data_IF_355664319939
#
_entry.id   IF_355664319939
#
_cell.length_a   1.000
_cell.length_b   1.000
_cell.length_c   1.000
_cell.angle_alpha   90.00
_cell.angle_beta   90.00
_cell.angle_gamma   90.00
#
_symmetry.space_group_name_H-M   'P 1'
#
loop_
_entity.id
_entity.type
_entity.pdbx_description
1 polymer ?
#
# COMPACT_ATOMS: atom_id res chain seq x y z
N UNK A 1 73.56 -43.11 27.10
CA UNK A 1 73.07 -42.65 28.16
C UNK A 1 72.51 -41.33 27.95
N UNK A 2 71.65 -41.42 26.68
CA UNK A 2 70.90 -39.93 26.67
C UNK A 2 70.21 -39.26 27.90
N UNK A 3 70.95 -38.47 28.01
CA UNK A 3 69.72 -37.65 29.34
C UNK A 3 68.64 -37.30 28.19
N UNK A 4 67.46 -38.15 29.00
CA UNK A 4 65.87 -37.12 28.53
C UNK A 4 66.04 -36.09 29.41
N UNK A 5 65.20 -35.24 28.37
CA UNK A 5 64.73 -33.70 28.92
C UNK A 5 64.08 -34.26 30.22
N UNK A 6 64.36 -33.93 31.76
CA UNK A 6 63.37 -34.23 32.57
C UNK A 6 63.66 -32.66 33.80
N UNK A 7 63.53 -31.75 32.02
CA UNK A 7 62.51 -30.56 33.12
C UNK A 7 61.54 -30.39 32.94
N UNK A 8 60.49 -29.71 33.75
CA UNK A 8 58.87 -29.87 33.89
C UNK A 8 58.59 -28.90 32.39
N UNK A 9 57.61 -29.37 32.06
CA UNK A 9 56.76 -28.24 31.40
C UNK A 9 55.22 -28.18 31.30
N UNK A 10 55.20 -26.45 31.10
CA UNK A 10 53.57 -26.35 31.44
C UNK A 10 52.91 -26.50 30.11
N UNK A 11 51.57 -27.16 30.25
CA UNK A 11 50.87 -27.14 29.36
C UNK A 11 49.26 -26.68 29.81
N UNK A 12 48.79 -25.86 28.37
CA UNK A 12 47.56 -25.17 28.91
C UNK A 12 46.58 -26.62 28.27
N UNK A 13 45.26 -26.40 29.13
CA UNK A 13 44.14 -27.19 28.88
C UNK A 13 42.99 -26.66 29.00
N UNK A 14 41.59 -26.42 28.32
CA UNK A 14 40.73 -25.78 28.39
C UNK A 14 39.63 -26.72 28.89
N UNK A 15 38.67 -26.81 30.10
CA UNK A 15 37.79 -27.41 30.82
C UNK A 15 36.59 -27.37 30.14
N UNK A 16 35.96 -26.50 29.69
CA UNK A 16 35.11 -26.15 28.80
C UNK A 16 35.61 -25.50 27.29
N UNK A 17 35.12 -25.64 25.45
CA UNK A 17 35.96 -25.59 24.86
C UNK A 17 34.76 -24.41 24.29
N UNK A 18 33.21 -24.43 24.34
CA UNK A 18 31.95 -23.80 24.13
C UNK A 18 31.59 -23.02 24.87
N UNK A 19 30.63 -22.10 24.84
CA UNK A 19 29.97 -21.14 25.70
C UNK A 19 29.42 -20.03 25.16
N UNK A 20 27.88 -20.21 25.75
CA UNK A 20 27.30 -19.69 25.05
C UNK A 20 26.68 -18.36 25.88
N UNK A 21 26.91 -17.03 25.37
CA UNK A 21 27.20 -15.38 26.34
C UNK A 21 26.03 -15.26 26.85
N UNK A 22 24.68 -15.36 26.39
CA UNK A 22 23.87 -15.04 27.07
C UNK A 22 23.46 -13.63 26.83
N UNK A 23 22.12 -13.32 27.18
CA UNK A 23 21.46 -11.30 26.83
C UNK A 23 22.01 -10.59 27.38
N UNK A 24 22.89 -11.07 29.12
CA UNK A 24 23.69 -9.97 29.75
C UNK A 24 24.08 -10.83 30.68
N UNK A 25 25.17 -9.79 31.65
CA UNK A 25 26.06 -10.20 32.48
C UNK A 25 27.36 -10.89 31.90
N UNK A 26 28.08 -12.06 32.92
CA UNK A 26 29.01 -12.26 32.62
C UNK A 26 29.00 -13.86 32.72
N UNK A 27 29.95 -14.66 31.87
CA UNK A 27 30.17 -16.23 31.60
C UNK A 27 31.55 -16.39 31.76
N UNK A 28 31.55 -17.80 31.79
CA UNK A 28 33.38 -17.95 32.50
C UNK A 28 33.69 -19.58 31.22
N UNK A 29 34.29 -18.90 30.64
CA UNK A 29 35.79 -20.40 30.55
C UNK A 29 36.76 -20.57 31.29
N UNK A 30 36.56 -21.82 31.45
CA UNK A 30 37.74 -22.23 32.44
C UNK A 30 38.83 -22.65 31.51
N UNK A 31 40.15 -22.82 32.36
CA UNK A 31 41.41 -22.98 31.78
C UNK A 31 42.66 -23.70 32.89
N UNK A 32 42.93 -25.04 32.64
CA UNK A 32 44.11 -25.21 33.79
C UNK A 32 45.62 -24.80 32.90
N UNK A 33 46.62 -24.52 33.80
CA UNK A 33 47.78 -24.87 33.27
C UNK A 33 48.07 -25.85 34.16
N UNK A 34 48.93 -27.08 33.44
CA UNK A 34 49.75 -27.77 34.07
C UNK A 34 51.19 -28.36 34.11
N UNK A 35 51.99 -28.75 35.08
CA UNK A 35 53.30 -28.63 34.98
C UNK A 35 53.48 -30.27 34.89
N UNK A 36 54.21 -30.96 34.19
CA UNK A 36 54.29 -32.36 34.03
C UNK A 36 55.08 -32.95 35.37
N UNK A 37 55.72 -32.43 36.07
CA UNK A 37 56.49 -32.58 37.52
C UNK A 37 56.64 -31.37 37.88
N UNK A 38 56.36 -31.81 39.75
CA UNK A 38 56.74 -30.52 40.18
C UNK A 38 58.52 -29.91 40.59
N UNK A 39 58.42 -28.54 40.36
CA UNK A 39 59.98 -27.95 40.41
C UNK A 39 60.43 -27.48 41.27
N UNK A 40 59.54 -27.47 42.65
CA UNK A 40 60.36 -27.17 43.69
C UNK A 40 60.59 -25.91 44.19
N UNK A 41 60.50 -25.03 43.11
CA UNK A 41 60.91 -23.80 42.37
C UNK A 41 59.70 -23.27 42.34
N UNK A 42 59.52 -21.81 42.74
CA UNK A 42 58.72 -20.89 41.88
C UNK A 42 58.70 -20.74 40.44
N UNK A 43 58.17 -21.00 39.49
CA UNK A 43 57.62 -21.01 38.07
C UNK A 43 56.52 -19.84 37.44
N UNK A 44 56.37 -19.49 36.62
CA UNK A 44 55.89 -18.90 35.43
C UNK A 44 55.69 -19.03 34.32
N UNK A 45 54.40 -18.43 33.38
CA UNK A 45 53.45 -18.57 32.37
C UNK A 45 53.14 -17.19 32.06
N UNK A 46 53.42 -16.32 31.16
CA UNK A 46 52.13 -15.79 30.58
C UNK A 46 51.07 -15.89 29.43
N UNK A 47 50.30 -15.87 29.52
CA UNK A 47 48.94 -16.10 28.64
C UNK A 47 48.72 -15.02 28.13
N UNK A 48 48.08 -14.80 26.72
CA UNK A 48 47.29 -13.95 25.74
C UNK A 48 46.17 -14.67 25.17
N UNK A 49 45.37 -13.97 25.06
CA UNK A 49 44.22 -14.22 24.36
C UNK A 49 43.82 -13.59 22.91
N UNK A 50 44.22 -14.41 21.71
CA UNK A 50 43.89 -13.50 20.75
C UNK A 50 42.48 -14.11 20.20
N UNK A 51 41.71 -13.58 19.61
CA UNK A 51 40.66 -14.20 18.23
C UNK A 51 41.30 -14.75 17.33
N UNK A 52 40.69 -15.89 16.85
CA UNK A 52 41.06 -16.72 15.42
C UNK A 52 39.84 -17.17 14.64
N UNK A 53 40.03 -17.97 13.46
CA UNK A 53 39.20 -18.18 12.77
C UNK A 53 38.58 -17.17 11.82
N UNK A 54 37.23 -17.36 11.30
CA UNK A 54 36.56 -16.68 10.03
C UNK A 54 36.01 -15.64 11.08
N UNK A 55 35.32 -16.12 12.45
CA UNK A 55 34.57 -14.76 13.11
C UNK A 55 35.70 -14.76 14.71
N UNK A 56 36.43 -13.84 14.73
CA UNK A 56 37.91 -13.70 15.75
C UNK A 56 37.20 -13.02 16.84
N UNK A 57 36.95 -13.88 18.00
CA UNK A 57 36.55 -12.69 19.26
C UNK A 57 37.29 -11.67 19.32
N UNK A 58 36.75 -10.38 19.77
CA UNK A 58 37.39 -8.68 19.71
C UNK A 58 36.85 -8.75 21.62
N UNK A 59 37.38 -7.20 21.46
CA UNK A 59 37.77 -6.73 22.46
C UNK A 59 36.40 -6.56 23.19
N UNK A 60 35.22 -6.37 22.40
CA UNK A 60 33.93 -6.22 22.68
C UNK A 60 33.22 -7.33 23.44
N UNK A 61 33.41 -8.61 23.24
CA UNK A 61 32.54 -10.13 24.29
C UNK A 61 33.86 -9.81 25.25
N UNK A 62 34.78 -9.65 25.64
CA UNK A 62 35.95 -9.50 27.20
C UNK A 62 35.28 -8.29 27.25
N UNK A 63 34.24 -7.31 27.15
CA UNK A 63 33.93 -5.90 28.23
C UNK A 63 35.20 -4.75 27.77
N UNK A 64 35.80 -4.75 26.58
CA UNK A 64 36.39 -3.78 26.10
C UNK A 64 38.06 -4.15 25.87
N UNK A 65 38.48 -4.87 26.27
CA UNK A 65 40.14 -5.73 26.08
C UNK A 65 39.87 -7.03 25.79
N UNK A 66 40.83 -7.52 24.96
CA UNK A 66 41.42 -9.06 25.31
C UNK A 66 41.96 -9.50 26.24
N UNK A 67 41.53 -10.62 26.75
CA UNK A 67 42.20 -10.90 28.48
C UNK A 67 43.96 -11.15 28.02
N UNK A 68 44.40 -11.18 29.00
CA UNK A 68 45.85 -11.61 29.55
C UNK A 68 46.46 -11.58 31.11
N UNK A 69 47.31 -12.09 31.28
CA UNK A 69 48.21 -12.19 32.39
C UNK A 69 49.24 -13.18 32.80
N UNK A 70 49.78 -12.98 34.06
CA UNK A 70 50.64 -14.39 34.06
C UNK A 70 50.03 -15.29 35.32
N UNK A 71 50.55 -16.50 34.84
CA UNK A 71 49.94 -17.96 35.83
C UNK A 71 51.41 -17.94 36.67
N UNK A 72 51.65 -18.08 37.96
CA UNK A 72 52.78 -18.56 39.04
C UNK A 72 52.56 -19.19 39.75
N UNK A 73 52.98 -20.46 39.40
CA UNK A 73 53.09 -21.63 40.63
C UNK A 73 54.07 -21.22 41.68
N UNK A 74 53.57 -21.74 42.85
CA UNK A 74 54.36 -21.97 43.67
C UNK A 74 54.81 -22.90 44.29
N UNK A 75 56.31 -23.59 44.19
CA UNK A 75 57.02 -24.51 44.48
C UNK A 75 56.67 -25.96 44.19
N UNK A 76 55.21 -26.19 44.96
CA UNK A 76 55.27 -27.86 44.66
C UNK A 76 53.34 -28.06 43.83
N UNK A 77 53.25 -26.71 43.55
CA UNK A 77 51.76 -26.65 42.77
C UNK A 77 52.22 -27.56 41.69
N UNK A 78 51.40 -28.04 41.34
CA UNK A 78 51.36 -28.96 39.63
C UNK A 78 50.24 -28.17 38.83
N UNK A 79 49.14 -27.63 39.31
CA UNK A 79 48.07 -26.93 38.52
C UNK A 79 47.70 -25.60 39.19
N UNK A 80 47.47 -25.01 38.10
CA UNK A 80 46.49 -23.46 38.40
C UNK A 80 45.52 -23.54 37.25
N UNK A 81 44.15 -23.24 38.16
CA UNK A 81 43.36 -22.68 37.27
C UNK A 81 43.08 -21.29 37.10
N UNK A 82 42.62 -20.57 35.66
CA UNK A 82 42.01 -19.41 35.38
C UNK A 82 40.63 -19.50 34.88
N UNK A 83 40.11 -18.32 34.44
CA UNK A 83 39.01 -17.94 34.08
C UNK A 83 39.04 -16.63 32.94
N UNK A 84 38.57 -16.89 32.38
CA UNK A 84 38.01 -15.78 30.80
C UNK A 84 36.68 -15.50 31.01
N UNK A 85 36.83 -14.43 30.85
CA UNK A 85 35.33 -13.58 31.41
C UNK A 85 34.94 -13.20 30.00
N UNK A 86 33.82 -13.78 29.61
CA UNK A 86 32.87 -13.13 28.36
C UNK A 86 31.77 -12.46 28.69
N UNK A 87 31.05 -11.80 27.94
CA UNK A 87 30.49 -10.21 28.11
C UNK A 87 29.12 -10.91 27.20
N UNK A 88 28.25 -10.93 28.03
CA UNK A 88 26.44 -11.32 27.66
C UNK A 88 26.18 -10.33 26.73
N UNK A 89 25.34 -10.17 25.85
CA UNK A 89 24.70 -9.09 25.41
C UNK A 89 23.43 -9.30 24.33
N UNK A 90 22.93 -8.63 23.52
CA UNK A 90 21.55 -8.88 23.09
C UNK A 90 22.00 -8.50 21.08
N UNK A 91 23.42 -8.40 21.00
CA UNK A 91 23.83 -8.14 19.37
C UNK A 91 23.90 -9.67 19.01
N UNK A 92 23.17 -9.44 17.33
CA UNK A 92 23.60 -10.46 16.69
C UNK A 92 24.68 -10.73 16.10
N UNK A 93 25.41 -11.46 16.66
CA UNK A 93 26.49 -12.03 16.05
C UNK A 93 26.79 -13.30 15.37
N UNK A 94 28.15 -13.74 14.95
CA UNK A 94 28.57 -15.16 14.61
C UNK A 94 28.85 -15.99 15.76
N UNK A 95 28.99 -17.03 15.24
CA UNK A 95 29.38 -17.74 16.37
C UNK A 95 31.10 -17.62 16.58
N UNK A 96 31.65 -16.98 17.35
CA UNK A 96 33.19 -17.02 17.68
C UNK A 96 34.25 -17.29 17.83
N UNK A 97 35.29 -17.55 17.72
CA UNK A 97 36.48 -18.06 18.21
C UNK A 97 37.90 -17.32 18.52
N UNK A 98 38.33 -18.06 19.75
CA UNK A 98 39.78 -17.42 20.22
C UNK A 98 40.43 -18.47 20.49
N UNK A 99 42.13 -18.00 20.56
CA UNK A 99 43.00 -19.01 20.98
C UNK A 99 44.33 -18.42 22.03
N UNK A 100 44.05 -18.54 23.34
CA UNK A 100 44.64 -18.82 24.44
C UNK A 100 46.14 -18.92 24.26
N UNK A 101 47.29 -18.59 24.02
CA UNK A 101 48.68 -18.79 23.83
C UNK A 101 49.57 -18.41 25.34
N UNK A 102 50.29 -19.29 25.59
CA UNK A 102 51.39 -19.37 26.24
C UNK A 102 52.51 -19.13 25.91
N UNK A 103 53.27 -18.30 26.79
CA UNK A 103 54.58 -17.37 26.61
C UNK A 103 55.11 -17.39 27.87
N UNK A 104 56.49 -16.58 27.18
CA UNK A 104 57.70 -16.20 28.67
C UNK A 104 58.11 -16.95 29.61
N UNK A 105 58.12 -18.77 29.31
CA UNK A 105 57.91 -19.59 30.49
C UNK A 105 59.72 -18.76 31.80
N UNK A 106 59.17 -19.18 32.69
CA UNK A 106 60.09 -18.94 33.68
C UNK A 106 60.65 -20.31 34.51
N UNK A 107 61.91 -20.63 34.21
CA UNK A 107 62.02 -21.88 35.34
C UNK A 107 61.24 -23.28 34.77
N UNK A 108 60.61 -23.18 33.66
CA UNK A 108 59.69 -24.00 33.24
C UNK A 108 60.05 -24.49 31.61
N UNK A 109 59.79 -25.52 30.69
CA UNK A 109 59.81 -25.85 29.49
C UNK A 109 58.30 -24.89 29.15
N UNK A 110 58.14 -25.31 27.61
CA UNK A 110 56.58 -24.65 27.32
C UNK A 110 56.00 -26.38 26.67
N UNK A 111 54.90 -27.02 27.14
CA UNK A 111 54.42 -28.29 26.37
C UNK A 111 53.19 -27.61 25.66
N UNK A 112 52.16 -28.17 25.45
CA UNK A 112 50.79 -27.41 24.93
C UNK A 112 51.19 -26.28 25.19
N UNK A 113 51.20 -25.44 24.38
CA UNK A 113 51.53 -23.86 24.56
C UNK A 113 49.97 -22.81 23.98
N UNK A 114 48.55 -24.16 23.48
CA UNK A 114 47.43 -23.24 22.79
C UNK A 114 46.26 -24.14 23.55
N UNK A 115 45.36 -23.44 23.83
CA UNK A 115 43.86 -24.63 23.84
C UNK A 115 43.09 -22.81 23.45
N UNK A 116 42.09 -23.41 22.84
CA UNK A 116 41.07 -22.49 22.21
C UNK A 116 39.29 -22.61 22.78
N UNK A 117 38.67 -22.10 22.59
CA UNK A 117 37.80 -21.48 22.88
C UNK A 117 37.13 -20.80 21.67
N UNK A 118 34.64 -20.97 21.86
CA UNK A 118 33.93 -20.67 20.98
C UNK A 118 33.05 -20.23 21.81
N UNK A 119 32.57 -18.50 22.00
CA UNK A 119 31.70 -18.06 22.21
C UNK A 119 30.08 -18.24 21.07
N UNK A 120 29.27 -18.96 21.44
CA UNK A 120 27.89 -19.01 21.28
C UNK A 120 27.04 -17.93 21.42
N UNK A 121 26.63 -17.46 19.82
CA UNK A 121 25.70 -16.35 19.92
C UNK A 121 24.78 -16.83 20.33
N UNK A 122 22.96 -16.38 21.14
CA UNK A 122 22.11 -17.06 21.44
C UNK A 122 21.04 -16.16 21.00
N UNK A 123 21.93 -14.55 20.54
CA UNK A 123 20.97 -13.23 20.09
C UNK A 123 20.05 -13.89 19.03
N UNK A 124 18.88 -13.23 19.33
CA UNK A 124 17.68 -13.16 18.21
C UNK A 124 17.63 -11.91 17.41
N UNK A 125 17.13 -11.37 16.49
CA UNK A 125 16.44 -9.95 16.11
C UNK A 125 15.07 -10.63 15.33
N UNK A 126 14.18 -9.45 15.95
CA UNK A 126 12.76 -9.31 14.99
C UNK A 126 12.62 -7.90 14.28
N UNK A 127 12.08 -7.61 12.76
CA UNK A 127 11.92 -6.95 12.09
C UNK A 127 10.54 -6.85 11.56
N UNK A 128 9.81 -6.06 11.67
CA UNK A 128 8.64 -5.99 10.65
C UNK A 128 8.75 -5.30 9.44
N UNK A 129 8.10 -5.22 8.15
CA UNK A 129 7.86 -4.93 7.17
C UNK A 129 6.52 -4.67 6.30
N UNK A 130 5.78 -4.10 5.52
CA UNK A 130 4.66 -4.14 4.98
C UNK A 130 5.14 -4.40 3.76
N UNK A 131 4.19 -5.78 3.69
CA UNK A 131 4.44 -6.98 2.60
C UNK A 131 3.14 -6.64 1.18
N UNK A 132 1.94 -6.60 1.88
CA UNK A 132 1.04 -5.83 0.81
C UNK A 132 0.03 -5.23 1.32
N UNK A 133 0.33 -3.85 1.79
CA UNK A 133 -0.39 -2.73 3.14
C UNK A 133 -0.80 -1.49 2.22
N UNK A 134 -0.72 -1.41 0.82
CA UNK A 134 -1.37 -0.09 -0.01
C UNK A 134 -2.35 -0.42 -0.81
N UNK A 135 -3.98 -0.27 -0.56
CA UNK A 135 -4.57 -0.77 -0.87
C UNK A 135 -6.13 -0.39 -0.94
N UNK A 136 -6.89 -0.02 -1.80
CA UNK A 136 -8.41 0.14 -1.37
C UNK A 136 -9.40 -0.80 -0.28
N UNK A 137 -10.17 -0.16 0.59
CA UNK A 137 -10.77 -1.32 1.58
C UNK A 137 -12.17 -1.75 0.99
N UNK A 138 -12.11 -1.48 -0.66
CA UNK A 138 -13.66 -1.88 -1.03
C UNK A 138 -14.93 -1.72 -0.18
N UNK A 139 -15.69 -1.91 -1.29
CA UNK A 139 -17.43 -1.02 -0.13
C UNK A 139 -18.02 -1.93 0.48
N UNK A 140 -17.33 -2.91 0.84
CA UNK A 140 -17.85 -4.30 1.66
C UNK A 140 -17.09 -5.21 2.30
N UNK A 141 -17.59 -5.75 3.20
CA UNK A 141 -16.69 -6.96 4.10
C UNK A 141 -15.24 -6.30 4.52
N UNK A 142 -14.24 -7.14 4.00
CA UNK A 142 -12.93 -7.07 4.55
C UNK A 142 -12.04 -7.04 3.54
N UNK A 143 -10.86 -6.14 3.61
CA UNK A 143 -9.70 -6.34 2.33
C UNK A 143 -8.48 -6.92 3.39
N UNK A 144 -7.51 -7.46 2.84
CA UNK A 144 -6.38 -8.06 3.94
C UNK A 144 -5.28 -7.25 3.49
N UNK A 145 -4.86 -6.68 4.71
CA UNK A 145 -3.28 -6.34 4.59
C UNK A 145 -2.15 -7.33 5.42
N UNK A 146 -1.18 -7.55 4.42
CA UNK A 146 -0.26 -8.32 4.98
C UNK A 146 1.14 -7.18 5.19
N UNK A 147 1.90 -7.85 6.23
CA UNK A 147 2.98 -7.37 7.10
C UNK A 147 3.77 -8.50 7.46
N UNK A 148 5.28 -8.79 7.07
CA UNK A 148 6.22 -9.53 7.17
C UNK A 148 6.89 -9.34 7.89
N UNK A 149 6.92 -10.72 9.11
CA UNK A 149 7.72 -10.63 10.63
C UNK A 149 8.66 -10.91 10.10
N UNK A 150 10.22 -10.89 10.19
CA UNK A 150 11.31 -11.87 9.53
C UNK A 150 12.01 -11.72 11.26
N UNK A 151 13.02 -12.74 11.48
CA UNK A 151 13.59 -13.41 12.60
C UNK A 151 14.57 -13.39 12.00
N UNK A 152 16.11 -13.07 12.56
CA UNK A 152 17.27 -13.18 12.05
C UNK A 152 18.27 -13.52 13.34
N UNK A 153 19.75 -14.21 13.11
CA UNK A 153 20.50 -14.30 14.37
C UNK A 153 19.87 -16.00 14.78
N UNK A 154 20.15 -15.89 15.91
CA UNK A 154 19.89 -17.64 16.46
C UNK A 154 18.11 -17.80 16.59
N UNK A 155 17.97 -19.15 15.65
CA UNK A 155 16.49 -20.24 15.24
C UNK A 155 16.22 -21.17 15.88
N UNK A 156 17.22 -21.50 16.97
CA UNK A 156 17.45 -22.89 17.54
C UNK A 156 15.79 -22.96 18.57
N UNK A 157 15.59 -21.37 19.01
CA UNK A 157 14.75 -21.12 20.32
C UNK A 157 13.38 -21.06 19.38
N UNK A 158 12.29 -20.73 20.32
CA UNK A 158 11.23 -19.90 20.02
C UNK A 158 11.10 -18.69 20.12
N UNK A 159 10.74 -17.71 19.77
CA UNK A 159 10.60 -16.50 19.83
C UNK A 159 9.01 -15.19 19.76
N UNK A 160 8.71 -14.73 20.47
CA UNK A 160 7.54 -14.15 20.90
C UNK A 160 7.46 -12.56 20.25
N UNK A 161 6.61 -11.99 19.73
CA UNK A 161 6.25 -10.18 19.75
C UNK A 161 4.97 -10.89 19.86
N UNK A 162 4.54 -9.70 20.71
CA UNK A 162 2.86 -8.94 20.79
C UNK A 162 3.33 -7.95 19.89
N UNK A 163 1.84 -7.59 18.51
CA UNK A 163 1.44 -6.88 17.67
C UNK A 163 -0.06 -5.84 18.47
N UNK A 164 0.42 -4.71 17.98
CA UNK A 164 -0.63 -3.82 18.07
C UNK A 164 -1.00 -2.91 16.93
N UNK A 165 -2.58 -2.62 16.46
CA UNK A 165 -2.57 -1.51 15.55
C UNK A 165 -3.14 -0.48 15.75
N UNK A 166 -2.77 0.91 15.64
CA UNK A 166 -2.80 2.38 15.85
C UNK A 166 -2.56 3.35 14.36
N UNK A 167 -3.95 4.17 14.38
CA UNK A 167 -3.83 4.95 13.15
C UNK A 167 -2.72 6.16 13.66
N UNK A 168 -2.16 6.58 12.07
CA UNK A 168 -0.85 7.14 12.31
C UNK A 168 -1.28 8.38 10.99
N UNK A 169 -0.18 9.06 11.01
CA UNK A 169 -0.20 10.61 9.94
C UNK A 169 -1.21 11.46 10.21
N UNK A 170 -1.91 11.49 8.88
CA UNK A 170 -2.76 13.12 8.86
C UNK A 170 -3.75 12.64 9.26
N UNK A 171 -4.30 11.92 8.68
CA UNK A 171 -5.82 10.93 8.34
C UNK A 171 -5.61 9.55 8.84
N UNK A 172 -5.63 9.29 10.25
CA UNK A 172 -4.91 8.29 11.24
C UNK A 172 -6.72 7.12 10.89
N UNK A 173 -6.20 6.28 10.68
CA UNK A 173 -7.47 5.29 10.79
C UNK A 173 -7.86 4.47 11.98
N UNK A 174 -8.91 4.23 12.31
CA UNK A 174 -9.42 4.41 14.00
C UNK A 174 -10.42 3.10 14.09
N UNK A 175 -11.14 2.80 15.00
CA UNK A 175 -11.58 1.84 15.09
C UNK A 175 -12.61 0.74 14.13
N UNK A 176 -13.39 2.43 13.40
CA UNK A 176 -14.58 1.56 12.71
C UNK A 176 -13.98 0.87 11.20
N UNK A 177 -12.70 1.63 10.80
CA UNK A 177 -11.82 0.89 9.74
C UNK A 177 -11.62 -0.42 10.01
N UNK A 178 -11.64 -0.84 11.36
CA UNK A 178 -11.53 -2.18 11.67
C UNK A 178 -12.72 -3.43 11.98
N UNK A 179 -13.77 -2.82 11.90
CA UNK A 179 -15.29 -3.45 12.47
C UNK A 179 -15.53 -2.91 13.85
N UNK A 180 -14.62 -2.04 14.89
CA UNK A 180 -14.88 -1.52 15.80
C UNK A 180 -14.00 -1.42 16.94
N UNK A 181 -12.74 -2.45 16.75
CA UNK A 181 -12.13 -2.30 17.63
C UNK A 181 -10.37 -2.05 16.93
N UNK A 182 -9.39 -1.56 17.04
CA UNK A 182 -8.00 -1.66 16.74
C UNK A 182 -7.46 -3.44 17.01
N UNK A 183 -6.81 -3.73 15.82
CA UNK A 183 -6.41 -5.11 15.84
C UNK A 183 -5.10 -5.37 17.16
N UNK A 184 -4.72 -6.43 17.21
CA UNK A 184 -4.03 -6.71 18.29
C UNK A 184 -3.61 -8.13 18.64
N UNK A 185 -2.51 -9.05 18.40
CA UNK A 185 -2.38 -10.12 18.57
C UNK A 185 -1.21 -10.58 18.88
N UNK A 186 -0.36 -11.70 18.70
CA UNK A 186 0.93 -12.06 19.20
C UNK A 186 1.21 -13.00 17.90
N UNK A 187 2.19 -12.90 17.68
CA UNK A 187 2.97 -13.38 16.96
C UNK A 187 4.29 -14.23 17.03
N UNK A 188 4.39 -15.81 16.85
CA UNK A 188 5.50 -16.86 17.53
C UNK A 188 6.05 -17.50 16.53
N UNK A 189 7.26 -17.51 16.42
CA UNK A 189 8.34 -18.50 16.14
C UNK A 189 8.60 -19.75 16.53
N UNK A 190 8.56 -20.67 15.71
CA UNK A 190 9.04 -21.95 16.33
C UNK A 190 10.28 -22.14 15.82
N UNK A 191 11.32 -23.11 16.80
CA UNK A 191 13.15 -23.96 16.43
C UNK A 191 12.47 -23.71 14.78
N UNK A 192 13.11 -23.26 14.24
CA UNK A 192 14.13 -23.10 12.50
C UNK A 192 13.08 -21.87 11.68
N UNK A 193 11.80 -21.39 12.35
CA UNK A 193 11.28 -20.03 11.58
C UNK A 193 12.07 -18.98 11.45
N UNK A 194 11.84 -18.39 10.14
CA UNK A 194 12.59 -17.31 10.30
C UNK A 194 11.58 -16.44 9.62
N UNK A 195 10.18 -16.27 9.34
CA UNK A 195 9.09 -15.54 8.92
C UNK A 195 7.91 -15.64 9.17
N UNK A 196 7.00 -15.00 9.61
CA UNK A 196 5.51 -15.19 9.71
C UNK A 196 4.89 -14.07 8.87
N UNK A 197 3.89 -14.03 8.83
CA UNK A 197 2.69 -12.85 8.33
C UNK A 197 1.75 -12.47 8.85
N UNK A 198 1.84 -11.49 9.69
CA UNK A 198 0.30 -10.75 10.33
C UNK A 198 -0.48 -10.40 9.08
N UNK A 199 -1.68 -10.25 9.20
CA UNK A 199 -2.45 -9.89 8.51
C UNK A 199 -3.88 -8.90 8.99
N UNK A 200 -4.17 -8.03 8.78
CA UNK A 200 -4.80 -7.26 9.11
C UNK A 200 -5.94 -7.08 8.50
N UNK A 201 -7.33 -7.41 8.59
CA UNK A 201 -8.21 -6.92 7.99
C UNK A 201 -8.87 -5.43 8.09
N UNK A 202 -9.52 -4.86 7.10
CA UNK A 202 -9.52 -3.37 6.94
C UNK A 202 -11.15 -3.48 6.48
N UNK A 203 -12.09 -3.17 7.26
CA UNK A 203 -13.64 -3.33 6.90
C UNK A 203 -13.63 -1.96 5.42
N UNK A 204 -14.40 -2.77 4.32
CA UNK A 204 -15.00 -1.69 3.45
C UNK A 204 -16.27 -1.48 3.92
N UNK A 205 -16.47 -0.88 3.47
CA UNK A 205 -17.88 0.27 3.38
C UNK A 205 -18.10 1.20 2.38
N UNK A 206 -18.80 2.54 2.43
CA UNK A 206 -19.07 3.05 0.97
C UNK A 206 -19.42 4.69 1.79
N UNK A 207 -18.89 4.90 2.54
CA UNK A 207 -18.74 5.91 3.24
C UNK A 207 -17.79 6.74 2.61
N UNK A 208 -17.51 8.09 2.63
CA UNK A 208 -16.38 8.43 1.40
C UNK A 208 -15.77 9.20 2.51
N UNK A 209 -14.59 8.85 2.78
CA UNK A 209 -13.59 8.81 3.58
C UNK A 209 -12.01 9.49 2.83
N UNK A 210 -11.40 10.10 3.43
CA UNK A 210 -10.08 10.21 2.68
C UNK A 210 -9.06 9.09 2.81
N UNK A 211 -7.87 9.35 2.26
CA UNK A 211 -7.06 7.77 2.79
C UNK A 211 -6.22 8.13 3.84
N UNK A 212 -6.21 7.06 4.59
CA UNK A 212 -5.99 6.69 5.78
C UNK A 212 -4.30 6.05 6.19
N UNK A 213 -3.95 6.26 6.96
CA UNK A 213 -3.06 5.33 7.29
C UNK A 213 -2.72 4.82 9.17
N UNK A 214 -2.43 3.37 9.11
CA UNK A 214 -2.07 2.72 10.26
C UNK A 214 -0.56 2.51 10.20
N UNK A 215 -0.65 2.15 11.98
CA UNK A 215 0.89 1.10 12.18
C UNK A 215 0.45 -0.06 12.39
N UNK A 216 1.37 -0.94 12.81
CA UNK A 216 1.47 -2.32 12.93
C UNK A 216 2.59 -1.99 13.71
N UNK A 217 2.47 -1.88 15.24
CA UNK A 217 4.18 -2.14 16.10
C UNK A 217 3.97 -2.89 16.87
N UNK A 218 5.58 -4.01 16.61
CA UNK A 218 5.68 -4.84 17.77
C UNK A 218 6.03 -4.67 19.51
N UNK A 219 5.92 -5.51 20.22
CA UNK A 219 5.87 -4.71 21.33
C UNK A 219 6.51 -6.09 22.42
N UNK A 220 6.55 -6.24 23.93
CA UNK A 220 6.53 -7.15 24.64
C UNK A 220 7.32 -7.97 24.22
N UNK A 221 8.33 -8.10 23.70
CA UNK A 221 9.37 -9.51 23.00
C UNK A 221 9.99 -10.23 24.51
N UNK A 222 9.82 -11.34 24.30
CA UNK A 222 10.74 -12.62 25.07
C UNK A 222 11.47 -13.30 24.11
N UNK A 223 12.34 -12.88 24.71
CA UNK A 223 14.16 -13.54 23.78
C UNK A 223 14.78 -12.70 22.96
N UNK A 224 13.97 -11.77 22.35
CA UNK A 224 14.58 -11.33 21.04
C UNK A 224 14.33 -9.52 21.18
N UNK A 225 15.87 -8.73 20.51
CA UNK A 225 15.48 -7.13 20.27
C UNK A 225 14.65 -7.23 19.10
N UNK A 226 14.15 -5.80 18.89
CA UNK A 226 13.44 -5.51 17.45
C UNK A 226 14.44 -4.62 16.95
N UNK A 227 14.91 -4.86 15.67
CA UNK A 227 15.23 -4.36 14.83
C UNK A 227 14.55 -2.90 14.42
N UNK A 228 13.61 -3.43 14.02
CA UNK A 228 12.36 -2.57 12.98
C UNK A 228 11.02 -2.60 14.11
N UNK A 229 10.50 -1.82 14.77
CA UNK A 229 9.74 -2.48 15.63
C UNK A 229 8.37 -1.84 15.00
N UNK A 230 8.27 -1.20 14.00
CA UNK A 230 6.49 -0.49 12.85
C UNK A 230 6.97 -0.90 11.50
N UNK A 231 5.81 -0.80 11.28
CA UNK A 231 5.46 -0.85 9.52
C UNK A 231 3.77 -0.24 9.15
N UNK A 232 3.95 0.46 7.72
CA UNK A 232 2.81 1.10 7.55
C UNK A 232 1.93 0.78 6.81
N UNK A 233 0.58 0.67 7.06
CA UNK A 233 -0.69 0.02 5.94
C UNK A 233 -0.91 1.66 5.89
N UNK A 234 -1.36 1.35 4.01
CA UNK A 234 -2.43 2.88 3.93
C UNK A 234 -3.74 2.45 3.33
N UNK A 235 -4.85 2.82 3.49
CA UNK A 235 -5.99 2.51 2.92
C UNK A 235 -6.23 3.76 2.23
N UNK A 236 -7.08 2.89 0.49
CA UNK A 236 -6.87 4.43 0.08
C UNK A 236 -8.16 3.96 -0.14
N UNK A 237 -9.25 5.23 -0.26
CA UNK A 237 -10.14 4.98 -0.01
C UNK A 237 -10.58 4.82 -1.95
N UNK A 238 -11.87 4.21 -1.90
CA UNK A 238 -12.17 3.60 -3.28
C UNK A 238 -13.87 4.40 -3.41
N UNK A 239 -14.35 4.78 -2.21
CA UNK A 239 -15.77 5.69 -2.65
C UNK A 239 -16.03 6.38 -3.33
N UNK A 240 -17.09 6.41 -3.89
CA UNK A 240 -17.76 7.30 -4.79
C UNK A 240 -19.12 8.67 -3.94
N UNK A 241 -18.18 9.50 -3.84
CA UNK A 241 -19.07 10.85 -3.07
C UNK A 241 -20.36 10.93 -3.87
N UNK A 242 -21.58 10.52 -2.86
CA UNK A 242 -23.33 10.33 -3.61
C UNK A 242 -23.24 11.28 -4.72
N UNK A 243 -23.42 12.53 -4.26
CA UNK A 243 -23.82 13.68 -5.18
C UNK A 243 -23.13 13.87 -6.33
N UNK A 244 -22.04 12.77 -6.30
CA UNK A 244 -20.96 13.00 -7.78
C UNK A 244 -21.06 11.44 -8.41
N UNK A 245 -22.01 10.84 -7.94
CA UNK A 245 -22.45 9.58 -8.79
C UNK A 245 -23.12 9.39 -9.99
N UNK A 246 -22.32 9.17 -11.37
CA UNK A 246 -23.15 8.75 -12.20
C UNK A 246 -23.03 7.30 -12.80
N UNK A 247 -24.30 6.85 -12.65
CA UNK A 247 -24.85 5.50 -13.49
C UNK A 247 -24.40 5.07 -14.29
N UNK A 248 -23.40 4.60 -15.62
CA UNK A 248 -23.48 4.39 -16.65
C UNK A 248 -23.25 2.83 -17.23
N UNK A 249 -24.47 2.51 -18.20
CA UNK A 249 -24.34 1.69 -18.60
C UNK A 249 -23.38 1.49 -20.39
N UNK A 250 -22.44 0.89 -20.74
CA UNK A 250 -22.07 0.94 -21.69
C UNK A 250 -21.31 -0.83 -22.07
N UNK A 251 -21.40 -0.96 -23.49
CA UNK A 251 -21.58 -2.54 -24.03
C UNK A 251 -21.95 -3.38 -23.21
N UNK A 252 -23.19 -3.04 -22.38
CA UNK A 252 -24.22 -3.95 -21.67
C UNK A 252 -23.48 -4.27 -20.46
N UNK A 253 -22.50 -3.56 -20.19
CA UNK A 253 -21.81 -3.03 -18.59
C UNK A 253 -22.56 -2.29 -17.39
N UNK A 254 -22.44 -2.35 -16.59
CA UNK A 254 -23.45 -1.22 -15.57
C UNK A 254 -21.92 -0.99 -15.07
N UNK A 255 -21.80 0.47 -14.44
CA UNK A 255 -20.86 0.74 -13.62
C UNK A 255 -20.95 2.26 -13.19
N UNK A 256 -21.03 2.48 -11.94
CA UNK A 256 -20.83 3.78 -11.15
C UNK A 256 -19.53 4.59 -11.53
N UNK A 257 -19.24 5.88 -11.91
CA UNK A 257 -18.31 6.79 -12.37
C UNK A 257 -19.02 7.89 -11.09
N UNK A 258 -17.49 8.45 -10.46
CA UNK A 258 -17.30 9.58 -10.05
C UNK A 258 -17.08 10.97 -11.21
N UNK A 259 -18.49 11.14 -10.84
CA UNK A 259 -18.21 13.07 -11.67
C UNK A 259 -17.26 14.34 -11.46
N UNK A 260 -16.48 14.69 -12.13
CA UNK A 260 -15.91 15.39 -11.60
C UNK A 260 -16.60 16.89 -11.07
N UNK A 261 -15.42 17.69 -10.27
CA UNK A 261 -16.15 18.90 -10.21
C UNK A 261 -16.38 19.49 -11.52
N UNK A 262 -17.54 20.64 -11.81
CA UNK A 262 -17.50 21.71 -13.19
C UNK A 262 -16.44 22.49 -12.78
N UNK A 263 -15.49 23.18 -14.04
CA UNK A 263 -14.81 23.77 -13.77
C UNK A 263 -14.68 25.15 -15.18
N UNK A 264 -15.87 24.61 -15.75
CA UNK A 264 -16.40 25.58 -17.26
C UNK A 264 -16.68 27.16 -16.31
N UNK A 265 -16.98 27.99 -17.41
CA UNK A 265 -17.36 28.98 -16.94
C UNK A 265 -18.97 29.38 -16.89
N UNK A 266 -19.69 28.52 -16.66
CA UNK A 266 -20.70 28.28 -16.19
C UNK A 266 -20.92 28.36 -14.52
N UNK A 267 -21.47 29.15 -13.83
CA UNK A 267 -20.89 29.06 -12.17
C UNK A 267 -21.63 28.28 -11.29
N UNK A 268 -22.90 27.59 -12.18
CA UNK A 268 -23.81 27.45 -11.49
C UNK A 268 -24.04 25.64 -11.34
N UNK A 269 -23.60 25.05 -12.78
CA UNK A 269 -22.87 24.15 -12.93
C UNK A 269 -22.28 23.52 -11.91
N UNK A 270 -22.44 22.12 -10.81
CA UNK A 270 -21.81 21.22 -9.62
C UNK A 270 -20.73 20.39 -10.38
N UNK A 271 -21.20 19.40 -11.63
CA UNK A 271 -20.29 18.41 -11.64
C UNK A 271 -20.00 18.47 -13.04
N UNK A 272 -19.27 17.73 -13.62
CA UNK A 272 -19.44 17.59 -14.61
C UNK A 272 -18.65 15.66 -15.66
N UNK A 273 -19.30 15.24 -16.53
CA UNK A 273 -19.19 14.20 -17.01
C UNK A 273 -18.51 14.34 -18.48
N UNK A 274 -17.51 13.46 -19.07
CA UNK A 274 -17.32 13.19 -20.40
C UNK A 274 -17.29 11.90 -21.14
N UNK A 275 -17.77 11.66 -21.63
CA UNK A 275 -18.95 9.91 -21.95
C UNK A 275 -17.58 9.61 -23.39
N UNK A 276 -17.24 9.04 -24.00
CA UNK A 276 -17.45 8.49 -25.22
C UNK A 276 -17.97 8.38 -26.51
N UNK A 277 -16.86 7.67 -27.63
CA UNK A 277 -17.37 7.58 -29.09
C UNK A 277 -18.63 6.41 -29.10
N UNK A 278 -19.02 5.74 -28.13
CA UNK A 278 -19.47 4.81 -27.98
C UNK A 278 -20.96 4.74 -27.09
N UNK A 279 -22.25 3.87 -27.43
CA UNK A 279 -23.43 4.17 -26.97
C UNK A 279 -23.56 3.73 -25.61
N UNK A 280 -24.02 5.11 -24.68
CA UNK A 280 -24.03 4.82 -23.31
C UNK A 280 -25.47 5.42 -23.07
N UNK A 281 -25.87 4.16 -22.08
CA UNK A 281 -27.17 4.60 -21.14
C UNK A 281 -26.44 5.38 -19.84
N UNK A 282 -27.10 6.21 -19.28
CA UNK A 282 -26.60 7.46 -18.38
C UNK A 282 -27.54 8.03 -17.18
N UNK A 283 -27.30 8.09 -16.11
CA UNK A 283 -27.85 8.39 -15.30
C UNK A 283 -27.25 9.54 -14.07
N UNK A 284 -27.46 10.86 -14.66
CA UNK A 284 -26.72 11.89 -13.75
C UNK A 284 -27.50 12.03 -12.01
N UNK A 285 -26.99 12.73 -11.33
CA UNK A 285 -26.87 13.27 -10.12
C UNK A 285 -28.91 13.85 -9.94
N UNK A 286 -29.09 14.41 -8.62
CA UNK A 286 -29.61 15.01 -8.00
C UNK A 286 -29.10 16.86 -8.01
N UNK A 287 -27.68 16.99 -8.80
CA UNK A 287 -27.25 18.35 -8.64
C UNK A 287 -27.24 19.23 -10.23
N UNK A 288 -27.20 20.15 -10.07
CA UNK A 288 -26.99 20.51 -11.92
C UNK A 288 -25.36 20.26 -12.49
N UNK A 289 -25.84 19.26 -13.39
CA UNK A 289 -25.03 18.51 -14.05
C UNK A 289 -24.52 19.15 -15.63
N UNK A 290 -23.16 18.91 -15.67
CA UNK A 290 -22.71 19.00 -17.33
C UNK A 290 -22.74 17.36 -17.73
N UNK A 291 -23.41 17.00 -18.75
CA UNK A 291 -22.84 15.92 -19.37
C UNK A 291 -23.04 16.29 -21.29
N UNK A 292 -21.79 15.74 -21.87
CA UNK A 292 -21.12 15.58 -22.54
C UNK A 292 -20.88 14.29 -23.36
N UNK A 293 -21.35 13.36 -23.92
CA UNK A 293 -21.58 11.89 -23.97
C UNK A 293 -20.48 11.95 -26.16
N UNK A 294 -19.86 12.90 -26.19
CA UNK A 294 -19.36 12.89 -27.75
C UNK A 294 -19.94 12.18 -28.65
N UNK A 295 -20.22 10.86 -29.01
CA UNK A 295 -20.21 10.62 -30.21
C UNK A 295 -21.12 9.02 -29.61
N UNK A 296 -21.74 8.39 -30.54
CA UNK A 296 -22.72 7.23 -30.50
C UNK A 296 -24.18 7.52 -30.48
N UNK A 297 -25.10 6.22 -30.39
CA UNK A 297 -26.14 6.59 -29.86
C UNK A 297 -26.79 6.30 -28.20
N UNK A 298 -27.02 7.72 -27.87
CA UNK A 298 -26.72 7.56 -26.55
C UNK A 298 -28.35 7.90 -25.85
N UNK A 299 -28.62 7.36 -24.50
CA UNK A 299 -29.58 7.83 -23.84
C UNK A 299 -29.34 8.50 -22.56
N UNK A 300 -29.65 9.39 -22.20
CA UNK A 300 -29.36 10.37 -20.64
C UNK A 300 -30.19 10.34 -20.10
N UNK A 301 -30.60 10.34 -18.76
CA UNK A 301 -32.09 11.20 -17.62
C UNK A 301 -30.75 12.00 -16.79
N UNK A 302 -30.57 13.39 -16.69
CA UNK A 302 -30.14 14.38 -16.13
C UNK A 302 -30.40 14.27 -14.51
N UNK A 303 -31.49 14.30 -14.12
CA UNK A 303 -31.82 13.39 -12.75
C UNK A 303 -32.80 14.87 -12.23
N UNK A 304 -32.32 14.98 -11.56
CA UNK A 304 -32.36 16.83 -10.92
C UNK A 304 -31.72 17.69 -11.17
N UNK A 305 -32.02 19.27 -10.92
CA UNK A 305 -30.97 20.40 -10.82
C UNK A 305 -31.10 20.74 -12.41
N UNK A 306 -30.49 21.72 -13.06
CA UNK A 306 -30.25 22.74 -13.98
C UNK A 306 -29.99 21.93 -14.87
N UNK A 307 -30.35 21.42 -15.45
CA UNK A 307 -28.78 20.11 -16.13
C UNK A 307 -28.69 20.69 -17.81
N UNK A 308 -26.82 20.86 -17.93
CA UNK A 308 -26.87 20.99 -19.28
C UNK A 308 -26.74 19.38 -19.78
N UNK A 309 -27.02 18.95 -20.63
CA UNK A 309 -27.06 17.34 -21.59
C UNK A 309 -26.65 17.72 -22.95
N UNK A 310 -25.61 17.39 -23.40
CA UNK A 310 -24.87 17.51 -24.79
C UNK A 310 -24.72 16.16 -24.86
N UNK A 311 -25.44 15.39 -25.98
CA UNK A 311 -25.77 14.13 -26.52
C UNK A 311 -24.69 13.85 -27.47
N UNK A 312 -23.40 15.08 -27.95
CA UNK A 312 -23.15 14.77 -28.75
C UNK A 312 -23.70 14.35 -30.04
N UNK A 313 -23.05 14.04 -31.03
CA UNK A 313 -23.03 13.10 -32.35
C UNK A 313 -23.82 11.92 -32.40
N UNK A 314 -24.56 11.78 -32.98
CA UNK A 314 -25.38 10.38 -33.48
C UNK A 314 -26.57 10.36 -32.83
N UNK A 315 -27.47 9.49 -32.48
CA UNK A 315 -29.19 9.55 -32.29
C UNK A 315 -29.23 9.35 -31.06
N UNK A 316 -29.76 10.64 -30.28
CA UNK A 316 -30.07 10.29 -28.67
C UNK A 316 -31.02 10.57 -28.28
N UNK A 317 -31.38 9.66 -26.84
CA UNK A 317 -32.33 9.45 -26.17
C UNK A 317 -31.99 10.91 -25.13
N UNK A 318 -32.81 12.04 -24.59
CA UNK A 318 -32.39 13.25 -23.53
C UNK A 318 -33.64 13.27 -22.54
N UNK A 319 -33.39 12.78 -21.68
CA UNK A 319 -34.50 13.19 -20.34
C UNK A 319 -33.75 14.17 -19.79
N UNK A 320 -34.18 15.60 -19.40
CA UNK A 320 -33.73 16.44 -18.43
C UNK A 320 -34.07 16.22 -16.97
N UNK A 321 -35.23 15.51 -16.33
CA UNK A 321 -35.79 15.44 -15.36
C UNK A 321 -36.85 16.49 -14.48
N UNK A 322 -35.91 16.83 -13.53
CA UNK A 322 -36.88 17.78 -12.34
C UNK A 322 -35.73 18.99 -12.46
N UNK A 323 -36.01 20.23 -13.05
CA UNK A 323 -35.21 21.92 -12.66
C UNK A 323 -35.17 22.81 -14.46
N UNK A 324 -34.55 23.18 -15.03
CA UNK A 324 -34.49 23.82 -15.90
C UNK A 324 -33.32 23.76 -16.43
N UNK A 325 -33.92 22.18 -17.78
CA UNK A 325 -32.48 21.48 -18.48
C UNK A 325 -32.71 22.56 -19.67
N UNK A 326 -30.94 22.07 -20.13
CA UNK A 326 -30.55 22.75 -21.85
C UNK A 326 -30.02 20.86 -22.41
N UNK A 327 -30.69 21.18 -23.51
CA UNK A 327 -30.41 19.92 -24.44
C UNK A 327 -29.46 20.61 -25.50
N UNK A 328 -28.12 19.75 -25.63
CA UNK A 328 -27.42 19.99 -26.91
C UNK A 328 -27.46 18.30 -27.72
N UNK A 329 -28.00 18.73 -29.54
CA UNK A 329 -27.51 17.69 -30.43
C UNK A 329 -26.85 18.21 -31.35
N UNK A 330 -25.96 17.56 -31.85
CA UNK A 330 -25.36 17.80 -32.78
C UNK A 330 -25.93 16.75 -34.38
N UNK A 331 -25.58 17.70 -35.16
CA UNK A 331 -26.31 17.66 -36.47
C UNK A 331 -25.03 17.07 -37.43
N UNK A 332 -23.65 17.60 -37.22
CA UNK A 332 -22.67 18.19 -37.75
C UNK A 332 -21.80 16.82 -37.96
N UNK A 333 -22.02 15.47 -38.09
CA UNK A 333 -21.82 14.22 -38.19
C UNK A 333 -21.69 13.74 -39.65
N UNK A 334 -22.63 14.40 -40.56
CA UNK A 334 -22.63 14.19 -41.67
C UNK A 334 -23.61 12.87 -42.27
N UNK A 335 -24.03 12.29 -41.21
CA UNK A 335 -25.19 11.27 -41.19
C UNK A 335 -26.42 11.65 -41.07
N UNK A 336 -27.58 10.61 -41.32
CA UNK A 336 -28.82 10.92 -40.88
C UNK A 336 -28.97 10.49 -39.22
N UNK A 337 -28.98 11.51 -38.37
CA UNK A 337 -29.57 11.66 -37.35
C UNK A 337 -30.66 11.55 -36.58
N UNK A 338 -31.43 10.88 -35.69
CA UNK A 338 -32.44 11.36 -35.22
C UNK A 338 -32.32 11.15 -33.34
N UNK A 339 -32.67 12.39 -32.37
CA UNK A 339 -32.77 12.62 -31.27
C UNK A 339 -33.99 12.76 -30.72
N UNK A 340 -34.23 12.19 -29.59
CA UNK A 340 -35.97 12.72 -28.77
C UNK A 340 -35.39 13.42 -27.53
N UNK A 341 -35.86 14.47 -27.39
CA UNK A 341 -36.02 15.11 -26.08
C UNK A 341 -37.25 14.86 -25.21
N UNK A 342 -37.38 13.72 -24.12
CA UNK A 342 -38.56 13.08 -23.91
C UNK A 342 -39.41 14.26 -23.06
N UNK A 343 -39.15 14.98 -22.55
CA UNK A 343 -39.59 15.79 -21.23
C UNK A 343 -39.35 17.15 -21.39
N UNK A 344 -39.45 18.08 -22.73
CA UNK A 344 -38.99 19.55 -22.57
C UNK A 344 -40.36 20.09 -21.60
N UNK A 345 -39.87 21.06 -21.08
CA UNK A 345 -40.74 22.30 -20.41
C UNK A 345 -40.52 23.20 -20.75
N UNK A 346 -41.54 23.87 -20.23
CA UNK A 346 -41.45 25.50 -19.95
C UNK A 346 -40.49 26.25 -19.48
N UNK A 347 -39.32 27.09 -20.46
CA UNK A 347 -37.84 27.50 -19.42
C UNK A 347 -36.99 26.55 -19.96
N UNK A 348 -36.94 25.61 -20.88
CA UNK A 348 -36.01 24.73 -21.19
C UNK A 348 -35.89 25.12 -22.44
N UNK A 349 -34.51 24.54 -23.24
CA UNK A 349 -34.05 25.00 -24.40
C UNK A 349 -33.23 23.65 -24.82
N UNK A 350 -33.71 23.30 -26.22
CA UNK A 350 -32.50 22.02 -27.43
C UNK A 350 -32.33 22.96 -28.07
N UNK A 351 -30.98 23.08 -28.68
CA UNK A 351 -30.33 23.66 -29.50
C UNK A 351 -29.43 22.15 -30.44
N UNK A 352 -29.66 22.34 -31.92
CA UNK A 352 -29.86 21.70 -32.85
C UNK A 352 -28.18 22.42 -33.80
N UNK A 353 -27.07 21.54 -33.31
CA UNK A 353 -26.17 22.40 -34.41
C UNK A 353 -26.07 22.01 -35.39
N UNK A 354 -25.23 22.59 -36.49
CA UNK A 354 -25.39 22.59 -38.29
C UNK A 354 -25.92 23.21 -38.55
N UNK A 355 -27.14 23.73 -38.09
CA UNK A 355 -27.75 24.60 -38.96
C UNK A 355 -27.37 26.10 -39.65
N UNK A 356 -27.23 25.81 -40.89
CA UNK A 356 -26.95 26.94 -42.09
C UNK A 356 -28.03 27.93 -42.12
N UNK A 357 -28.04 29.17 -41.51
CA UNK A 357 -29.06 30.16 -41.56
C UNK A 357 -29.14 30.45 -43.83
N UNK A 358 -30.28 30.84 -43.73
CA UNK A 358 -30.24 31.25 -45.12
C UNK A 358 -30.36 29.80 -46.36
N UNK A 359 -29.81 28.53 -45.82
CA UNK A 359 -29.96 27.06 -46.31
C UNK A 359 -30.39 25.80 -46.15
N UNK A 360 -30.44 25.57 -44.71
CA UNK A 360 -31.10 24.89 -44.31
C UNK A 360 -32.86 24.65 -43.74
N UNK A 361 -33.48 23.85 -44.26
CA UNK A 361 -34.89 23.90 -44.32
C UNK A 361 -35.19 22.77 -43.33
N UNK A 362 -36.40 23.66 -42.21
CA UNK A 362 -37.28 22.80 -41.39
C UNK A 362 -38.34 22.46 -41.52
N UNK A 363 -39.55 21.46 -41.64
CA UNK A 363 -40.55 20.32 -41.84
C UNK A 363 -40.80 20.10 -40.25
N UNK A 364 -41.70 19.73 -40.21
CA UNK A 364 -42.51 19.15 -39.10
C UNK A 364 -43.42 17.96 -39.51
N UNK A 365 -43.29 16.74 -38.54
CA UNK A 365 -44.12 16.05 -38.54
C UNK A 365 -45.43 15.79 -36.94
N UNK A 366 -46.20 15.39 -37.10
CA UNK A 366 -47.05 15.48 -36.09
C UNK A 366 -47.11 14.13 -35.45
N UNK A 367 -46.73 14.08 -33.89
CA UNK A 367 -46.81 12.17 -33.33
C UNK A 367 -46.08 11.16 -34.23
N UNK A 368 -44.96 11.77 -34.53
CA UNK A 368 -43.63 10.91 -34.88
C UNK A 368 -42.34 10.78 -33.79
N UNK A 369 -41.75 9.57 -34.16
CA UNK A 369 -40.90 9.69 -33.49
C UNK A 369 -40.67 8.31 -32.33
N UNK A 370 -40.00 7.61 -31.93
CA UNK A 370 -39.96 6.29 -31.43
C UNK A 370 -41.28 6.72 -30.48
N UNK A 371 -41.91 4.92 -30.56
CA UNK A 371 -42.89 4.35 -29.84
C UNK A 371 -43.06 4.57 -28.25
N UNK A 372 -44.13 5.27 -27.59
CA UNK A 372 -43.90 6.00 -26.39
C UNK A 372 -43.18 6.88 -26.28
N UNK A 373 -42.78 7.60 -27.09
CA UNK A 373 -42.40 9.08 -27.14
C UNK A 373 -42.64 9.69 -28.55
N UNK A 374 -44.08 9.51 -29.04
CA UNK A 374 -43.86 10.27 -30.05
C UNK A 374 -44.82 11.86 -29.54
N UNK A 375 -44.29 12.70 -30.51
CA UNK A 375 -44.68 14.10 -30.63
C UNK A 375 -43.87 15.14 -31.55
N UNK A 376 -43.80 16.13 -31.69
CA UNK A 376 -43.72 17.08 -32.26
C UNK A 376 -42.02 16.55 -32.97
N UNK A 377 -41.51 16.72 -34.36
CA UNK A 377 -40.83 16.22 -34.53
C UNK A 377 -40.41 17.33 -35.73
N UNK A 378 -39.31 17.59 -35.77
CA UNK A 378 -38.94 18.61 -36.76
C UNK A 378 -37.67 17.76 -37.00
N UNK A 379 -38.05 17.93 -38.98
CA UNK A 379 -37.32 17.22 -39.55
C UNK A 379 -36.38 18.03 -40.96
N UNK A 380 -35.28 18.11 -40.08
CA UNK A 380 -33.67 19.49 -40.36
C UNK A 380 -33.27 18.92 -41.59
N UNK A 381 -33.18 19.41 -42.82
CA UNK A 381 -32.79 19.17 -43.91
C UNK A 381 -31.73 20.02 -44.01
N UNK A 382 -30.18 19.86 -43.47
CA UNK A 382 -28.99 20.99 -43.44
C UNK A 382 -28.23 21.65 -44.12
N UNK A 383 -28.18 20.72 -45.40
CA UNK A 383 -27.86 21.56 -46.73
C UNK A 383 -28.30 21.38 -48.22
N UNK A 384 -29.38 21.63 -47.49
CA UNK A 384 -30.88 21.45 -48.44
C UNK A 384 -30.88 20.79 -49.85
N UNK A 385 -30.35 19.39 -50.02
CA UNK A 385 -30.24 19.15 -50.62
C UNK A 385 -31.51 17.90 -50.99
N UNK A 386 -32.44 18.22 -50.58
CA UNK A 386 -33.83 17.40 -50.15
C UNK A 386 -34.17 16.05 -49.49
N UNK A 387 -32.99 15.80 -48.79
CA UNK A 387 -32.72 14.71 -47.82
C UNK A 387 -32.88 15.48 -46.25
N UNK A 388 -33.47 14.21 -45.39
CA UNK A 388 -33.72 14.73 -43.97
C UNK A 388 -31.93 14.32 -43.51
N UNK A 389 -31.34 15.29 -43.12
CA UNK A 389 -29.72 14.86 -42.71
C UNK A 389 -30.01 14.63 -41.00
N UNK A 390 -30.91 15.51 -40.24
CA UNK A 390 -31.75 15.24 -38.68
C UNK A 390 -32.38 15.70 -38.54
N UNK A 391 -33.22 14.55 -37.82
CA UNK A 391 -34.19 14.81 -36.74
C UNK A 391 -34.51 15.16 -35.27
N UNK A 392 -35.44 15.49 -34.92
CA UNK A 392 -35.28 15.65 -33.47
C UNK A 392 -37.11 15.64 -32.76
N UNK A 393 -37.46 14.47 -32.18
CA UNK A 393 -38.67 14.77 -31.51
C UNK A 393 -38.63 15.50 -30.05
N UNK A 394 -39.34 15.80 -30.35
CA UNK A 394 -39.96 16.52 -28.86
C UNK A 394 -41.02 15.70 -28.80
N UNK A 395 -41.17 14.97 -27.42
CA UNK A 395 -42.35 13.88 -27.18
C UNK A 395 -43.31 14.75 -26.51
N UNK A 396 -44.42 14.02 -26.46
CA UNK A 396 -45.88 14.49 -26.24
C UNK A 396 -46.06 16.16 -26.45
N UNK A 397 -45.43 16.68 -27.24
CA UNK A 397 -45.99 18.07 -27.71
C UNK A 397 -45.76 17.89 -28.65
N UNK A 398 -47.02 19.13 -29.16
CA UNK A 398 -47.83 19.24 -30.82
C UNK A 398 -46.46 20.22 -31.64
N UNK A 399 -46.14 20.36 -32.82
CA UNK A 399 -45.51 21.40 -33.53
C UNK A 399 -46.21 22.68 -33.07
N UNK A 400 -47.22 23.05 -32.89
CA UNK A 400 -47.98 24.17 -32.75
C UNK A 400 -47.80 24.69 -31.19
N UNK A 401 -47.29 24.26 -30.18
CA UNK A 401 -46.86 24.19 -28.62
C UNK A 401 -45.16 24.24 -29.02
N UNK A 402 -44.56 24.25 -29.67
CA UNK A 402 -42.78 24.03 -29.78
C UNK A 402 -42.59 25.32 -30.47
N UNK A 403 -41.84 26.84 -30.15
CA UNK A 403 -41.36 27.89 -30.76
C UNK A 403 -39.41 27.37 -31.33
N UNK A 404 -39.90 27.78 -32.70
CA UNK A 404 -38.05 27.48 -33.43
C UNK A 404 -37.13 28.97 -33.75
N UNK A 405 -36.11 28.91 -33.33
CA UNK A 405 -36.04 30.07 -33.29
C UNK A 405 -34.01 29.57 -33.68
N UNK A 406 -33.39 30.63 -34.53
CA UNK A 406 -32.17 30.57 -34.98
C UNK A 406 -31.22 31.39 -34.32
N UNK A 407 -30.02 30.69 -33.70
CA UNK A 407 -28.78 31.63 -33.43
C UNK A 407 -27.80 31.61 -33.83
N UNK A 408 -26.53 32.37 -33.19
CA UNK A 408 -25.23 32.18 -33.79
C UNK A 408 -24.61 32.51 -32.39
N UNK A 409 -23.18 31.89 -32.39
CA UNK A 409 -22.19 31.84 -31.80
C UNK A 409 -20.68 32.08 -32.23
N UNK A 410 -20.60 32.70 -32.21
CA UNK A 410 -18.93 32.83 -33.45
C UNK A 410 -19.73 32.96 -34.89
N UNK A 411 -19.10 32.20 -35.30
CA UNK A 411 -19.03 32.03 -36.78
C UNK A 411 -20.42 30.26 -37.07
N UNK A 412 -20.58 30.13 -36.23
CA UNK A 412 -21.67 28.51 -35.92
C UNK A 412 -22.65 28.70 -35.61
N UNK A 413 -23.97 28.74 -36.52
CA UNK A 413 -24.93 28.83 -36.65
C UNK A 413 -25.53 27.34 -35.75
N UNK A 414 -27.03 27.80 -35.04
CA UNK A 414 -27.93 26.76 -34.32
C UNK A 414 -29.57 26.71 -34.35
N UNK A 415 -29.89 25.62 -34.99
CA UNK A 415 -31.11 25.84 -34.77
C UNK A 415 -31.72 25.78 -32.62
N UNK A 416 -32.63 26.01 -32.61
CA UNK A 416 -33.40 26.34 -31.38
C UNK A 416 -34.75 25.92 -31.12
N UNK A 417 -35.47 25.23 -30.19
CA UNK A 417 -36.39 24.66 -29.90
C UNK A 417 -36.86 25.42 -28.27
N UNK A 418 -37.89 26.06 -27.97
CA UNK A 418 -38.43 26.31 -26.81
C UNK A 418 -39.70 26.27 -26.73
N UNK A 419 -40.90 26.20 -25.68
CA UNK A 419 -42.47 25.84 -25.50
C UNK A 419 -42.85 27.40 -25.36
N UNK A 420 -43.95 27.42 -26.04
CA UNK A 420 -44.76 28.62 -25.47
C UNK A 420 -45.47 29.26 -24.61
#
# INVERSE_FOLDING_TARGET
MTIGNDDASASIAAFNVELVEGDSGKRYFYYSIDLSSSTGKVTSVDWALTGTGANPADAADFGGTLPSGTVTFQGWEKTRMFAVEVSGDTTVEPDETFTITLSNPNGVALGTTTATGTIRNDDTTLSIAALDATKAEGSSGSTAYTFEVTRAGNIEGNSTASYAVTGTGASPADAADFGGTLPSDTVSFAPGETRKVITINVSGDSTVEGNETFGVTLTNLRYAPIATASAIGTIINDDIEPTRRLAIVSDGVSRDVEMQRYSGPVSWLQNMHTGSDTNEAMRGTDLADFVNTLGGDDAIDGGKGDDVLDGGLGSNFLTGGAGLDTFFVDGRSGGVTWSTVTDLEKGELVTCWGWKEGTSKLTWAEMSGAEGYKGATAHIDLDANGSIDMSITISAKSPAAVVAMTGQVGDASYLAFTLS
#
